data_IF_381659030142
#
_entry.id   IF_381659030142
#
_cell.length_a   1.000
_cell.length_b   1.000
_cell.length_c   1.000
_cell.angle_alpha   90.00
_cell.angle_beta   90.00
_cell.angle_gamma   90.00
#
_symmetry.space_group_name_H-M   'P 1'
#
loop_
_entity.id
_entity.type
_entity.pdbx_description
1 polymer ?
#
# COMPACT_ATOMS: atom_id res chain seq x y z
N UNK A 1 4.16 -15.88 -10.96
CA UNK A 1 3.31 -15.29 -11.28
C UNK A 1 3.62 -13.88 -12.03
N UNK A 2 2.98 -14.22 -13.40
CA UNK A 2 3.54 -12.69 -13.98
C UNK A 2 2.99 -11.62 -13.42
N UNK A 3 3.82 -10.48 -13.29
CA UNK A 3 3.07 -9.16 -13.56
C UNK A 3 1.56 -8.68 -13.75
N UNK A 4 1.25 -9.08 -15.09
CA UNK A 4 -0.06 -9.27 -15.66
C UNK A 4 -0.89 -9.73 -15.09
N UNK A 5 -0.47 -11.06 -14.48
CA UNK A 5 -1.50 -11.85 -13.47
C UNK A 5 -1.73 -11.03 -12.64
N UNK A 6 -0.72 -10.75 -11.79
CA UNK A 6 -0.74 -9.75 -10.51
C UNK A 6 -2.07 -8.78 -10.51
N UNK A 7 -1.85 -8.01 -11.31
CA UNK A 7 -2.29 -7.15 -12.01
C UNK A 7 -3.99 -7.15 -12.04
N UNK A 8 -4.01 -8.14 -12.86
CA UNK A 8 -5.61 -8.85 -13.25
C UNK A 8 -6.19 -9.27 -11.59
N UNK A 9 -5.02 -10.08 -10.78
CA UNK A 9 -6.31 -10.67 -9.74
C UNK A 9 -6.03 -9.27 -8.90
N UNK A 10 -5.63 -8.51 -8.73
CA UNK A 10 -5.78 -6.96 -7.64
C UNK A 10 -6.41 -5.96 -8.19
N UNK A 11 -7.20 -6.38 -9.54
CA UNK A 11 -8.12 -5.27 -10.55
C UNK A 11 -7.05 -3.82 -10.49
N UNK A 12 -5.50 -4.19 -10.88
CA UNK A 12 -4.52 -2.84 -11.38
C UNK A 12 -4.88 -2.87 -12.94
N UNK A 13 -4.72 -1.97 -13.30
CA UNK A 13 -5.00 -1.69 -14.49
C UNK A 13 -3.65 -0.48 -14.40
N UNK A 14 -2.62 -0.83 -15.91
CA UNK A 14 -1.40 0.20 -15.86
C UNK A 14 -1.08 0.33 -17.08
N UNK A 15 -1.04 1.98 -17.46
CA UNK A 15 -0.92 2.61 -18.45
C UNK A 15 0.80 2.27 -18.84
N UNK A 16 1.49 1.70 -17.82
CA UNK A 16 2.64 1.51 -17.95
C UNK A 16 3.17 0.35 -17.43
N UNK A 17 3.00 -0.71 -17.67
CA UNK A 17 3.31 -2.41 -17.80
C UNK A 17 4.67 -2.36 -16.96
N UNK A 18 5.59 -1.78 -17.06
CA UNK A 18 6.90 -1.52 -16.80
C UNK A 18 7.70 -1.09 -15.63
N UNK A 19 5.89 0.28 -15.05
CA UNK A 19 6.37 0.38 -13.69
C UNK A 19 6.19 -0.77 -12.57
N UNK A 20 5.10 -1.27 -12.58
CA UNK A 20 4.56 -2.91 -11.88
C UNK A 20 5.53 -3.44 -11.94
N UNK A 21 6.23 -3.70 -13.07
CA UNK A 21 6.94 -4.49 -13.78
C UNK A 21 8.32 -4.25 -12.70
N UNK A 22 8.94 -3.26 -12.60
CA UNK A 22 9.88 -2.60 -11.90
C UNK A 22 9.38 -2.64 -10.20
N UNK A 23 8.22 -1.96 -9.59
CA UNK A 23 7.42 -2.28 -8.40
C UNK A 23 7.96 -3.52 -7.65
N UNK A 24 7.61 -4.95 -8.53
CA UNK A 24 7.49 -5.89 -8.26
C UNK A 24 9.32 -6.66 -8.60
N UNK A 25 10.50 -5.83 -8.67
CA UNK A 25 11.61 -6.02 -8.28
C UNK A 25 12.55 -5.61 -7.85
N UNK A 26 13.27 -6.89 -6.26
CA UNK A 26 13.93 -6.71 -5.42
C UNK A 26 15.61 -6.37 -5.86
N UNK A 27 15.93 -5.99 -5.66
CA UNK A 27 17.41 -5.34 -5.81
C UNK A 27 17.75 -6.86 -6.10
N UNK A 28 18.52 -7.50 -5.34
CA UNK A 28 18.59 -8.90 -5.42
C UNK A 28 18.76 -9.67 -7.00
N UNK A 29 17.33 -9.75 -7.40
CA UNK A 29 17.22 -9.65 -8.80
C UNK A 29 17.32 -9.24 -10.06
N UNK A 30 17.71 -7.88 -9.63
CA UNK A 30 18.01 -7.19 -10.64
C UNK A 30 19.86 -6.70 -10.25
N UNK A 31 20.13 -7.18 -9.55
CA UNK A 31 21.40 -7.34 -9.14
C UNK A 31 22.35 -9.43 -10.30
N UNK A 32 21.15 -9.50 -10.02
CA UNK A 32 21.58 -10.93 -10.69
C UNK A 32 21.19 -11.29 -12.37
N UNK A 33 20.61 -9.81 -12.53
CA UNK A 33 20.11 -9.64 -13.92
C UNK A 33 20.32 -7.93 -14.75
N UNK A 34 21.17 -7.36 -14.73
CA UNK A 34 21.29 -6.42 -14.81
C UNK A 34 20.90 -5.81 -16.29
N UNK A 35 20.83 -6.89 -17.22
CA UNK A 35 21.03 -6.74 -18.80
C UNK A 35 19.58 -6.66 -19.06
N UNK A 36 18.41 -6.90 -18.48
CA UNK A 36 17.14 -7.31 -19.05
C UNK A 36 15.91 -6.91 -17.55
N UNK A 37 16.51 -5.75 -16.89
CA UNK A 37 15.69 -5.27 -16.02
C UNK A 37 15.77 -3.64 -15.75
N UNK A 38 14.49 -2.75 -15.58
CA UNK A 38 15.30 -1.52 -15.96
C UNK A 38 15.43 -0.80 -14.56
N UNK A 39 15.26 -1.73 -13.55
CA UNK A 39 15.86 -1.13 -11.78
C UNK A 39 15.10 -2.19 -10.97
N UNK A 40 15.53 -1.95 -10.03
CA UNK A 40 15.05 -2.20 -8.81
C UNK A 40 14.09 -1.65 -7.88
N UNK A 41 12.95 -1.59 -7.22
CA UNK A 41 11.94 -1.50 -6.76
C UNK A 41 12.39 0.02 -5.29
N UNK A 42 13.18 -0.05 -4.69
CA UNK A 42 13.71 0.77 -4.01
C UNK A 42 13.44 2.41 -4.36
N UNK A 43 13.64 2.68 -5.47
CA UNK A 43 13.10 4.32 -5.85
C UNK A 43 11.30 4.40 -5.82
N UNK A 44 10.86 3.33 -5.92
CA UNK A 44 9.45 3.01 -6.18
C UNK A 44 9.07 3.22 -4.74
N UNK A 45 9.14 2.04 -3.79
CA UNK A 45 9.66 2.11 -2.33
C UNK A 45 9.20 3.11 -1.82
N UNK A 46 10.07 4.10 -1.86
CA UNK A 46 10.63 5.68 -1.05
C UNK A 46 9.67 6.32 -1.33
N UNK A 47 9.04 6.46 -3.17
CA UNK A 47 7.71 7.12 -3.14
C UNK A 47 6.91 6.25 -2.34
N UNK A 48 6.57 5.24 -3.01
CA UNK A 48 5.19 5.03 -2.32
C UNK A 48 5.11 5.11 -0.36
N UNK A 49 5.91 5.07 0.25
CA UNK A 49 6.11 5.31 1.30
C UNK A 49 5.49 6.71 1.73
N UNK A 50 5.65 7.47 1.19
CA UNK A 50 5.19 9.08 1.27
C UNK A 50 4.05 8.83 0.73
N UNK A 51 3.61 8.21 -0.03
CA UNK A 51 2.13 8.56 -0.78
C UNK A 51 0.82 8.15 0.49
N UNK A 52 1.42 6.20 0.90
CA UNK A 52 1.04 5.88 1.59
C UNK A 52 1.02 6.37 3.32
N UNK A 53 1.71 6.99 3.81
CA UNK A 53 1.92 7.96 5.31
C UNK A 53 1.00 9.42 4.69
N UNK A 54 0.78 9.80 3.54
CA UNK A 54 -0.19 10.82 3.13
C UNK A 54 -1.32 10.45 3.43
N UNK A 55 -2.22 9.51 3.00
CA UNK A 55 -2.96 8.96 2.84
C UNK A 55 -3.67 8.11 3.86
N UNK A 56 -2.95 7.45 4.61
CA UNK A 56 -3.07 7.19 5.92
C UNK A 56 -3.25 7.94 7.32
N UNK A 57 -2.62 9.25 6.90
CA UNK A 57 -2.43 10.39 7.61
C UNK A 57 -4.17 10.97 7.46
N UNK A 58 -4.19 11.32 6.57
CA UNK A 58 -5.48 11.80 6.01
C UNK A 58 -7.04 10.81 6.35
N UNK A 59 -6.67 9.60 6.48
CA UNK A 59 -7.46 8.60 6.21
C UNK A 59 -8.13 8.23 7.56
N UNK A 60 -6.62 8.57 8.99
CA UNK A 60 -7.24 8.56 10.30
C UNK A 60 -7.42 9.90 10.97
N UNK A 61 -7.27 11.14 10.14
CA UNK A 61 -7.71 12.27 10.57
C UNK A 61 -9.69 12.31 10.54
N UNK A 62 -9.57 12.19 9.43
CA UNK A 62 -11.01 11.73 9.06
C UNK A 62 -12.01 10.97 10.04
N UNK A 63 -11.37 10.35 10.26
CA UNK A 63 -12.46 8.98 10.37
C UNK A 63 -12.43 9.15 12.00
N UNK A 64 -11.35 9.43 12.73
CA UNK A 64 -11.28 9.78 14.06
C UNK A 64 -11.20 11.46 14.43
N UNK A 65 -12.37 12.38 14.53
CA UNK A 65 -12.00 13.36 14.46
C UNK A 65 -12.15 14.03 15.72
N UNK A 66 -12.59 13.34 16.83
CA UNK A 66 -12.54 13.68 18.13
C UNK A 66 -10.76 13.37 19.04
N UNK A 67 -10.39 12.88 18.41
CA UNK A 67 -8.84 12.05 19.11
C UNK A 67 -7.77 12.88 18.68
N UNK A 68 -7.07 13.15 19.99
CA UNK A 68 -5.82 13.95 20.51
C UNK A 68 -4.56 13.00 19.45
N UNK A 69 -3.96 14.52 18.19
CA UNK A 69 -2.50 14.08 17.39
C UNK A 69 -2.15 13.12 18.02
N UNK A 70 -1.56 12.85 19.25
CA UNK A 70 -0.94 11.33 19.91
C UNK A 70 -1.17 10.50 20.08
N UNK A 71 -3.08 10.21 19.06
CA UNK A 71 -3.40 9.17 19.26
C UNK A 71 -3.39 8.54 17.60
N UNK A 72 -3.77 9.73 16.79
CA UNK A 72 -3.72 9.54 15.67
C UNK A 72 -2.31 8.93 15.09
N UNK A 73 -1.32 9.58 15.43
CA UNK A 73 -0.20 9.33 15.01
C UNK A 73 0.24 8.00 15.48
N UNK A 74 0.05 7.61 16.36
CA UNK A 74 -0.02 5.77 16.44
C UNK A 74 -0.71 4.97 16.08
N UNK A 75 -2.27 5.31 15.78
CA UNK A 75 -3.08 4.87 14.81
C UNK A 75 -2.28 4.95 13.32
N UNK A 76 -1.79 6.27 12.67
CA UNK A 76 -1.37 6.05 11.29
C UNK A 76 -0.35 5.27 11.41
N UNK A 77 0.78 5.02 12.28
CA UNK A 77 1.77 3.98 12.59
C UNK A 77 1.77 2.55 12.16
N UNK A 78 0.81 2.30 12.87
CA UNK A 78 0.49 1.22 13.16
C UNK A 78 -0.36 0.58 11.63
N UNK A 79 -1.22 1.64 11.09
CA UNK A 79 -2.04 0.91 9.70
C UNK A 79 -0.71 0.75 8.81
N UNK A 80 0.95 1.50 8.66
CA UNK A 80 1.31 1.07 7.80
C UNK A 80 2.64 0.62 8.39
N UNK A 81 2.64 0.07 9.65
CA UNK A 81 3.52 -1.06 10.03
C UNK A 81 3.91 -1.90 8.79
N UNK A 82 5.76 -2.35 8.94
CA UNK A 82 5.52 -3.76 8.13
C UNK A 82 5.06 -4.65 8.70
N UNK A 83 4.62 -4.92 9.63
CA UNK A 83 3.65 -6.15 10.22
C UNK A 83 2.26 -6.16 9.47
N UNK A 84 1.58 -4.54 9.04
CA UNK A 84 0.57 -4.20 8.52
C UNK A 84 0.36 -4.90 6.90
N UNK A 85 1.26 -3.63 6.54
CA UNK A 85 2.05 -4.22 5.18
C UNK A 85 2.31 -5.34 4.53
N UNK A 86 3.05 -6.57 5.15
CA UNK A 86 2.88 -7.32 4.73
C UNK A 86 1.82 -8.43 4.54
N UNK A 87 1.15 -7.83 5.63
CA UNK A 87 0.00 -8.91 5.69
C UNK A 87 -0.87 -8.57 4.72
N UNK A 88 -1.16 -7.32 4.36
CA UNK A 88 -1.64 -7.20 2.70
C UNK A 88 -0.78 -7.33 1.53
N UNK A 89 0.17 -6.82 1.66
CA UNK A 89 0.92 -8.00 0.14
C UNK A 89 0.92 -9.33 0.30
N UNK A 90 0.90 -9.92 1.57
CA UNK A 90 0.42 -11.65 1.05
C UNK A 90 -1.00 -11.70 0.72
N UNK A 91 -2.01 -11.28 1.19
CA UNK A 91 -3.65 -10.98 0.88
C UNK A 91 -3.51 -10.77 -1.03
N UNK A 92 -2.47 -9.72 -1.28
CA UNK A 92 -2.95 -9.54 -2.70
C UNK A 92 -1.84 -10.42 -3.64
N UNK A 93 -1.46 -11.69 -2.80
CA UNK A 93 -0.42 -12.67 -3.28
C UNK A 93 1.11 -12.07 -3.89
N UNK A 94 1.46 -11.28 -3.18
CA UNK A 94 2.75 -10.27 -3.62
C UNK A 94 3.93 -11.46 -3.72
N UNK A 95 4.12 -12.23 -2.47
CA UNK A 95 5.29 -13.31 -2.53
C UNK A 95 5.00 -13.77 -4.27
N UNK A 96 4.12 -14.32 -4.53
CA UNK A 96 3.70 -15.28 -5.65
C UNK A 96 4.42 -14.63 -6.84
N UNK A 97 4.15 -12.82 -6.89
CA UNK A 97 4.66 -11.80 -8.29
C UNK A 97 6.14 -11.50 -8.15
N UNK A 98 6.76 -11.44 -6.99
CA UNK A 98 7.78 -10.56 -6.49
C UNK A 98 9.04 -11.25 -7.00
N UNK A 99 10.01 -10.37 -7.89
CA UNK A 99 11.32 -10.76 -8.67
C UNK A 99 12.45 -10.98 -7.25
N UNK A 100 12.56 -12.17 -7.04
CA UNK A 100 13.92 -12.18 -6.36
C UNK A 100 14.94 -13.16 -6.85
N UNK A 101 16.17 -12.66 -6.56
CA UNK A 101 17.63 -13.27 -7.33
C UNK A 101 17.87 -14.34 -6.22
N UNK A 102 18.54 -15.36 -6.57
CA UNK A 102 18.23 -16.98 -6.30
C UNK A 102 18.49 -17.16 -4.69
N UNK A 103 19.72 -16.42 -4.67
CA UNK A 103 20.30 -16.67 -3.16
C UNK A 103 19.65 -16.21 -1.98
N UNK A 104 18.60 -14.59 -1.91
CA UNK A 104 17.91 -14.14 -1.44
C UNK A 104 16.24 -15.29 -1.12
N UNK A 105 15.92 -15.90 -2.55
CA UNK A 105 14.93 -16.91 -2.46
C UNK A 105 15.32 -17.86 -1.82
N UNK A 106 15.89 -18.38 -1.69
CA UNK A 106 16.76 -19.45 -0.63
C UNK A 106 16.67 -19.67 0.72
N UNK A 107 16.72 -18.14 0.75
CA UNK A 107 16.62 -17.30 2.33
C UNK A 107 15.45 -17.30 3.03
N UNK A 108 14.30 -17.40 2.22
CA UNK A 108 12.87 -16.91 2.01
C UNK A 108 12.55 -15.31 1.65
N UNK A 109 12.98 -15.11 1.19
CA UNK A 109 12.96 -13.75 1.03
C UNK A 109 11.74 -12.57 0.53
N UNK A 110 10.97 -14.11 -0.23
CA UNK A 110 9.86 -13.62 -0.89
C UNK A 110 9.20 -13.78 0.20
N UNK A 111 8.58 -14.40 1.22
CA UNK A 111 8.03 -13.80 2.46
C UNK A 111 8.23 -13.42 3.45
N UNK A 112 9.35 -12.55 3.51
CA UNK A 112 10.21 -11.33 4.38
C UNK A 112 9.06 -10.59 4.81
N UNK A 113 8.62 -10.05 6.00
CA UNK A 113 7.94 -9.15 5.92
C UNK A 113 8.04 -7.90 5.45
N UNK A 114 9.52 -7.42 5.57
CA UNK A 114 10.48 -6.06 5.13
C UNK A 114 10.33 -6.35 3.91
N UNK A 115 10.88 -6.94 2.87
CA UNK A 115 10.76 -7.57 1.52
C UNK A 115 9.20 -6.84 0.92
N UNK A 116 8.01 -7.82 1.85
CA UNK A 116 6.71 -7.87 1.19
C UNK A 116 6.36 -5.88 1.33
N UNK A 117 6.73 -5.45 2.77
CA UNK A 117 6.08 -4.03 2.81
C UNK A 117 7.08 -3.49 1.81
N UNK A 118 8.00 -2.97 1.94
CA UNK A 118 8.77 -2.77 0.51
C UNK A 118 8.25 -2.45 -0.76
N UNK A 119 7.64 -3.65 -1.05
CA UNK A 119 7.33 -4.14 -2.55
C UNK A 119 5.99 -3.59 -2.57
N UNK A 120 5.64 -4.11 -1.67
CA UNK A 120 3.82 -3.00 -1.59
C UNK A 120 3.94 -1.43 -1.74
N UNK A 121 4.70 -1.05 -1.18
CA UNK A 121 5.07 0.48 -1.27
C UNK A 121 5.32 0.47 -2.75
N UNK A 122 6.05 0.21 -3.13
CA UNK A 122 6.81 -0.09 -4.30
C UNK A 122 5.72 0.35 -5.29
N UNK A 123 4.42 -1.00 -5.24
CA UNK A 123 3.50 -1.11 -6.13
C UNK A 123 2.53 0.45 -6.16
N UNK A 124 2.58 0.40 -5.08
CA UNK A 124 1.70 2.52 -4.62
C UNK A 124 2.55 3.24 -5.37
N UNK A 125 3.76 3.43 -5.22
CA UNK A 125 4.52 4.67 -5.85
C UNK A 125 4.71 4.23 -7.02
N UNK A 126 4.46 2.89 -7.60
CA UNK A 126 4.25 2.72 -9.17
C UNK A 126 2.79 3.21 -9.79
N UNK A 127 1.62 2.74 -8.89
CA UNK A 127 0.65 2.90 -9.60
C UNK A 127 0.00 4.35 -9.52
N UNK A 128 0.92 5.45 -8.20
CA UNK A 128 0.62 6.62 -7.98
C UNK A 128 1.28 7.23 -9.30
N UNK A 129 2.20 7.09 -9.91
CA UNK A 129 3.29 7.23 -10.93
C UNK A 129 2.05 6.95 -11.96
N UNK A 130 1.80 6.71 -12.34
CA UNK A 130 0.80 5.79 -13.25
C UNK A 130 -0.44 6.35 -13.58
N UNK A 131 -1.36 6.49 -12.42
CA UNK A 131 -2.58 6.76 -12.52
C UNK A 131 -2.99 7.82 -11.31
N UNK A 132 -1.77 8.19 -10.93
CA UNK A 132 -2.62 9.65 -9.47
C UNK A 132 -2.58 9.11 -8.49
N UNK A 133 -2.94 10.26 -7.31
CA UNK A 133 -3.37 10.18 -6.13
C UNK A 133 -4.82 9.36 -5.90
N UNK A 134 -5.53 9.75 -6.51
CA UNK A 134 -6.97 9.06 -6.79
C UNK A 134 -6.83 7.73 -6.93
N UNK A 135 -5.96 7.01 -7.48
CA UNK A 135 -5.95 5.63 -8.41
C UNK A 135 -5.51 4.87 -6.77
N UNK A 136 -4.66 5.63 -6.25
CA UNK A 136 -3.82 5.12 -5.11
C UNK A 136 -4.79 4.95 -3.68
N UNK A 137 -5.59 5.56 -3.85
CA UNK A 137 -6.17 5.80 -2.73
C UNK A 137 -7.60 4.68 -2.65
N UNK A 138 -8.01 4.65 -4.20
CA UNK A 138 -9.15 3.46 -4.20
C UNK A 138 -8.95 2.50 -4.01
N UNK A 139 -7.66 2.10 -4.05
CA UNK A 139 -6.68 0.53 -4.03
C UNK A 139 -5.96 0.68 -2.98
N UNK A 140 -5.63 1.56 -2.25
CA UNK A 140 -4.96 1.47 -0.87
C UNK A 140 -6.09 1.46 0.22
N UNK A 141 -6.97 2.59 0.26
CA UNK A 141 -8.03 3.14 1.21
C UNK A 141 -8.67 1.46 1.85
N UNK A 142 -9.51 0.71 1.02
CA UNK A 142 -10.66 -0.20 1.75
C UNK A 142 -9.60 -1.20 1.93
N UNK A 143 -8.32 -1.85 1.81
CA UNK A 143 -7.19 -2.69 2.65
C UNK A 143 -7.21 -2.32 3.65
N UNK A 144 -6.61 -1.11 3.88
CA UNK A 144 -6.26 -0.31 5.24
C UNK A 144 -7.19 -0.53 6.68
N UNK A 145 -8.95 -0.17 6.11
CA UNK A 145 -10.10 -0.38 6.98
C UNK A 145 -10.46 -1.61 6.91
N UNK A 146 -10.37 -2.46 5.65
CA UNK A 146 -10.18 -3.88 6.57
C UNK A 146 -9.18 -4.31 7.43
N UNK A 147 -7.94 -3.98 7.53
CA UNK A 147 -7.08 -4.28 8.93
C UNK A 147 -7.63 -3.86 9.75
N UNK A 148 -7.88 -2.38 9.96
CA UNK A 148 -8.25 -1.90 11.02
C UNK A 148 -9.50 -1.87 11.78
N UNK A 149 -10.81 -2.56 10.91
CA UNK A 149 -11.69 -3.30 11.89
C UNK A 149 -11.15 -4.69 12.38
N UNK A 150 -10.65 -5.67 11.66
CA UNK A 150 -9.84 -7.04 11.93
C UNK A 150 -8.64 -6.54 13.21
N UNK A 151 -8.24 -5.58 13.49
CA UNK A 151 -7.24 -5.44 15.08
C UNK A 151 -8.53 -4.86 16.39
N UNK A 152 -9.88 -4.12 15.44
CA UNK A 152 -10.65 -3.56 16.14
C UNK A 152 -10.91 -4.97 17.19
N UNK A 153 -11.69 -5.76 16.26
CA UNK A 153 -12.37 -7.03 16.85
C UNK A 153 -11.48 -8.38 17.49
N UNK A 154 -10.17 -7.78 17.76
CA UNK A 154 -8.95 -8.60 18.54
C UNK A 154 -9.20 -7.73 20.21
N UNK A 155 -9.96 -6.68 20.39
CA UNK A 155 -9.65 -6.12 21.57
C UNK A 155 -10.95 -6.34 22.49
N UNK A 156 -11.05 -6.58 23.60
CA UNK A 156 -11.85 -7.22 24.30
C UNK A 156 -12.48 -6.13 25.06
N UNK A 157 -12.03 -4.63 25.18
CA UNK A 157 -12.21 -3.41 25.68
C UNK A 157 -13.19 -3.11 24.80
N UNK A 158 -13.16 -3.18 23.32
CA UNK A 158 -13.48 -2.61 22.37
C UNK A 158 -14.84 -3.69 21.69
N UNK A 159 -14.76 -4.58 22.04
CA UNK A 159 -15.90 -5.28 21.88
C UNK A 159 -16.93 -5.04 22.87
N UNK A 160 -16.73 -4.60 24.55
CA UNK A 160 -17.60 -4.16 25.91
C UNK A 160 -17.70 -2.98 26.04
N UNK A 161 -16.97 -2.04 25.21
CA UNK A 161 -16.98 -0.74 25.48
C UNK A 161 -16.73 0.21 24.31
N UNK A 162 -16.28 0.11 23.04
CA UNK A 162 -16.70 0.74 22.10
C UNK A 162 -17.97 1.07 21.41
N UNK A 163 -18.03 2.12 21.50
CA UNK A 163 -19.43 3.01 21.20
C UNK A 163 -19.88 2.32 20.03
N UNK A 164 -21.61 2.26 19.91
CA UNK A 164 -21.56 2.33 18.37
C UNK A 164 -21.54 2.84 17.79
N UNK A 165 -21.19 3.98 17.96
CA UNK A 165 -20.52 5.07 17.57
C UNK A 165 -19.58 5.01 16.72
N UNK A 166 -18.49 4.66 17.39
CA UNK A 166 -16.91 3.97 16.60
C UNK A 166 -17.15 3.39 15.67
N UNK A 167 -17.68 2.41 16.12
CA UNK A 167 -17.95 1.24 14.64
C UNK A 167 -18.45 1.78 13.96
N UNK A 168 -19.68 2.41 14.12
CA UNK A 168 -20.74 2.67 13.01
C UNK A 168 -19.85 4.10 12.09
N UNK A 169 -18.62 4.62 12.64
CA UNK A 169 -17.79 5.66 11.74
C UNK A 169 -17.03 4.59 10.65
N UNK A 170 -16.34 3.74 11.63
CA UNK A 170 -15.70 2.79 10.75
C UNK A 170 -16.50 2.46 9.70
N UNK A 171 -17.95 1.92 9.66
CA UNK A 171 -18.54 1.34 8.90
C UNK A 171 -19.57 2.37 8.01
N UNK A 172 -19.78 3.45 8.23
CA UNK A 172 -20.64 4.33 8.11
C UNK A 172 -19.79 5.53 7.34
N UNK A 173 -18.52 5.78 7.32
CA UNK A 173 -17.92 6.65 6.69
C UNK A 173 -17.66 7.01 5.34
N UNK A 174 -18.32 5.83 4.58
CA UNK A 174 -18.19 5.64 3.09
C UNK A 174 -18.77 6.36 2.60
N UNK A 175 -19.83 7.30 2.79
CA UNK A 175 -20.29 8.32 1.51
C UNK A 175 -19.16 8.86 0.51
N UNK A 176 -19.67 7.78 -0.27
CA UNK A 176 -18.40 8.50 -1.44
C UNK A 176 -18.32 10.17 -1.79
N UNK A 177 -18.31 11.19 -0.77
CA UNK A 177 -17.71 12.40 -1.23
C UNK A 177 -16.15 13.19 -0.76
N UNK A 178 -15.31 11.74 -0.22
CA UNK A 178 -13.85 13.04 -0.70
C UNK A 178 -13.51 13.11 -2.06
N UNK A 179 -13.74 14.66 -1.86
CA UNK A 179 -13.60 15.10 -3.31
C UNK A 179 -11.84 15.37 -3.56
N UNK A 180 -11.42 14.69 -4.25
CA UNK A 180 -10.09 14.57 -4.22
C UNK A 180 -9.95 15.67 -5.11
N UNK A 181 -9.83 16.48 -4.97
CA UNK A 181 -9.83 18.15 -5.50
C UNK A 181 -10.04 18.19 -6.99
N UNK A 182 -11.36 18.87 -6.95
CA UNK A 182 -11.66 19.85 -8.13
C UNK A 182 -10.46 20.80 -8.40
N UNK A 183 -9.74 20.66 -8.77
CA UNK A 183 -8.40 21.72 -9.28
C UNK A 183 -7.71 21.18 -10.62
N UNK A 184 -7.80 21.42 -11.78
CA UNK A 184 -6.93 20.76 -12.68
C UNK A 184 -5.26 21.25 -12.37
N UNK A 185 -4.13 20.89 -12.38
CA UNK A 185 -2.57 21.04 -12.51
C UNK A 185 -2.10 20.21 -12.54
N UNK A 186 -1.62 18.76 -11.89
CA UNK A 186 -0.59 18.25 -11.96
C UNK A 186 -0.28 17.26 -13.11
N UNK A 187 0.55 17.61 -14.20
CA UNK A 187 1.64 17.75 -14.79
C UNK A 187 2.82 16.85 -14.29
N UNK A 188 3.25 15.76 -14.21
CA UNK A 188 4.23 14.95 -14.17
C UNK A 188 5.13 14.85 -15.46
N UNK A 189 5.41 15.88 -16.43
CA UNK A 189 6.26 15.59 -17.11
C UNK A 189 7.72 15.09 -16.80
N UNK A 190 7.73 14.01 -16.75
CA UNK A 190 9.17 12.97 -16.52
C UNK A 190 10.74 13.91 -17.03
N UNK A 191 11.30 14.46 -15.97
CA UNK A 191 12.55 14.97 -16.85
C UNK A 191 13.63 13.35 -17.65
N UNK A 192 13.74 13.46 -19.02
CA UNK A 192 14.54 12.68 -19.28
C UNK A 192 15.99 12.16 -18.86
#
# INVERSE_FOLDING_TARGET
>A
MTPEQFAALNALEFAEPELLMQALTHRSYANENQDTVIGDNQRLEFLGDAVLGYLAGEFVYLHFPDKPEGELTKLRAALVSTQALSAIALECHVDEALRVGKGTDQQGGRRQPTVLADTFEAILGALYLDQGMQATADYVLPKLQARLTAEADKIPTYNARGTLQERASVLLGFNRDIGWLAKPGWSITAPI
#
